data_IF_426085455372
#
_entry.id   IF_426085455372
#
_cell.length_a   1.000
_cell.length_b   1.000
_cell.length_c   1.000
_cell.angle_alpha   90.00
_cell.angle_beta   90.00
_cell.angle_gamma   90.00
#
_symmetry.space_group_name_H-M   'P 1'
#
loop_
_entity.id
_entity.type
_entity.pdbx_description
1 polymer ?
#
# COMPACT_ATOMS: atom_id res chain seq x y z
N UNK A 1 -3.93 13.83 6.39
CA UNK A 1 -4.09 12.51 6.17
C UNK A 1 -2.77 12.04 5.00
N UNK A 2 -3.47 12.98 3.55
CA UNK A 2 -2.75 12.84 2.42
C UNK A 2 -1.48 12.95 2.23
N UNK A 3 -0.49 13.72 3.39
CA UNK A 3 0.47 13.78 2.90
C UNK A 3 1.56 12.85 3.74
N UNK A 4 0.87 12.07 4.62
CA UNK A 4 1.03 10.74 5.28
C UNK A 4 1.39 9.64 4.27
N UNK A 5 0.25 9.30 3.06
CA UNK A 5 -0.35 8.36 2.22
C UNK A 5 1.40 8.47 1.04
N UNK A 6 1.40 9.72 0.71
CA UNK A 6 2.19 10.02 -0.13
C UNK A 6 3.75 9.61 0.29
N UNK A 7 4.10 10.30 1.87
CA UNK A 7 5.47 9.62 2.31
C UNK A 7 5.51 8.20 2.56
N UNK A 8 4.54 7.43 2.81
CA UNK A 8 4.20 5.99 2.98
C UNK A 8 4.79 5.57 1.42
N UNK A 9 4.05 5.99 0.06
CA UNK A 9 4.58 5.45 -1.07
C UNK A 9 5.53 6.14 -1.90
N UNK A 10 6.42 7.05 -1.19
CA UNK A 10 7.91 7.17 -1.15
C UNK A 10 9.15 6.66 -0.96
N UNK A 11 8.71 6.38 0.57
CA UNK A 11 9.29 5.62 1.08
C UNK A 11 10.05 4.11 0.70
N UNK A 12 8.36 3.22 0.86
CA UNK A 12 8.16 2.06 0.01
C UNK A 12 9.05 1.83 -1.32
N UNK A 13 9.18 2.68 -2.35
CA UNK A 13 9.37 3.35 -3.71
C UNK A 13 10.92 3.24 -3.19
N UNK A 14 11.59 3.90 -2.53
CA UNK A 14 13.01 4.57 -2.05
C UNK A 14 14.14 3.36 -1.71
N UNK A 15 13.06 2.58 -1.06
CA UNK A 15 13.98 1.56 -0.46
C UNK A 15 13.58 0.35 -1.12
N UNK A 16 13.18 0.00 -2.26
CA UNK A 16 12.41 -0.84 -2.73
C UNK A 16 11.92 -1.99 -2.24
N UNK A 17 11.22 -1.53 -1.02
CA UNK A 17 10.92 -2.75 -0.03
C UNK A 17 9.92 -3.93 -0.98
N UNK A 18 9.16 -3.39 -2.37
CA UNK A 18 8.32 -4.49 -2.96
C UNK A 18 9.33 -4.03 -4.34
N UNK A 19 9.56 -5.75 -5.11
CA UNK A 19 9.95 -5.66 -6.35
C UNK A 19 8.69 -5.95 -6.93
N UNK A 20 7.76 -5.25 -7.19
CA UNK A 20 6.90 -5.93 -8.16
C UNK A 20 6.42 -4.28 -9.64
N UNK A 21 6.54 -5.26 -10.58
CA UNK A 21 6.92 -4.24 -11.97
C UNK A 21 5.56 -3.36 -12.56
N UNK A 22 3.91 -4.11 -11.85
CA UNK A 22 3.25 -3.26 -12.28
C UNK A 22 2.75 -2.28 -11.70
N UNK A 23 2.23 -1.20 -12.88
CA UNK A 23 2.07 0.44 -13.18
C UNK A 23 0.64 0.27 -13.21
N UNK A 24 -0.10 1.52 -11.95
CA UNK A 24 -1.26 2.09 -12.18
C UNK A 24 -1.54 3.33 -12.49
N UNK A 25 -2.06 3.48 -13.55
CA UNK A 25 -2.09 4.74 -14.37
C UNK A 25 -3.36 5.62 -13.85
N UNK A 26 -3.28 6.31 -13.42
CA UNK A 26 -5.10 7.13 -12.82
C UNK A 26 -4.59 8.90 -12.98
N UNK A 27 -5.92 8.76 -13.94
CA UNK A 27 -6.60 10.19 -14.76
C UNK A 27 -7.43 10.68 -13.83
N UNK A 28 -6.85 11.95 -13.33
CA UNK A 28 -7.57 12.81 -12.94
C UNK A 28 -7.58 14.58 -13.25
N UNK A 29 -8.41 15.72 -12.82
CA UNK A 29 -8.54 16.43 -13.19
C UNK A 29 -8.11 17.09 -12.42
N UNK A 30 -6.96 18.14 -12.72
CA UNK A 30 -5.93 18.75 -12.31
C UNK A 30 -6.99 20.63 -11.60
N UNK A 31 -7.43 20.62 -10.46
CA UNK A 31 -8.29 21.90 -10.05
C UNK A 31 -7.48 23.22 -10.83
N UNK A 32 -6.35 23.11 -10.99
CA UNK A 32 -5.59 24.21 -10.98
C UNK A 32 -5.13 24.66 -12.22
N UNK A 33 -5.29 23.32 -13.39
CA UNK A 33 -4.71 23.75 -14.71
C UNK A 33 -6.35 23.53 -15.50
N UNK A 34 -7.55 23.08 -14.77
CA UNK A 34 -8.70 22.24 -15.35
C UNK A 34 -7.98 21.41 -16.67
N UNK A 35 -7.10 20.67 -15.98
CA UNK A 35 -7.11 19.78 -17.39
C UNK A 35 -6.48 17.95 -17.12
N UNK A 36 -7.17 17.16 -18.07
CA UNK A 36 -6.57 15.67 -17.13
C UNK A 36 -5.36 15.68 -17.39
N UNK A 37 -4.82 15.55 -16.01
CA UNK A 37 -3.43 14.84 -15.65
C UNK A 37 -3.50 13.66 -15.67
N UNK A 38 -2.22 12.76 -15.80
CA UNK A 38 -1.90 11.14 -15.89
C UNK A 38 -0.90 10.65 -14.56
N UNK A 39 -1.28 10.20 -13.08
CA UNK A 39 0.32 9.80 -12.91
C UNK A 39 0.21 8.47 -12.81
N UNK A 40 1.53 7.85 -12.91
CA UNK A 40 1.71 6.87 -12.88
C UNK A 40 2.00 6.26 -11.34
N UNK A 41 1.90 4.97 -10.68
CA UNK A 41 1.80 4.84 -9.26
C UNK A 41 2.04 3.09 -9.59
N UNK A 42 3.32 2.31 -8.20
CA UNK A 42 3.23 0.74 -8.25
C UNK A 42 1.42 0.24 -8.05
N UNK A 43 1.23 -0.42 -9.00
CA UNK A 43 -0.11 -0.76 -8.79
C UNK A 43 -0.87 -1.66 -7.28
N UNK A 44 0.31 -2.63 -7.20
CA UNK A 44 -0.20 -3.47 -5.80
C UNK A 44 -0.07 -2.80 -4.69
N UNK A 45 0.93 -1.19 -4.49
CA UNK A 45 1.00 -0.64 -2.91
C UNK A 45 0.40 0.14 -3.39
N UNK A 46 -0.48 0.77 -4.57
CA UNK A 46 -1.98 1.56 -4.68
C UNK A 46 -2.80 0.69 -4.17
N UNK A 47 -3.30 0.18 -4.42
CA UNK A 47 -4.93 -0.90 -4.25
C UNK A 47 -4.33 -1.03 -2.77
N UNK A 48 -2.88 -1.65 -2.04
CA UNK A 48 -3.15 -1.75 -0.44
C UNK A 48 -3.31 -0.66 0.22
N UNK A 49 -2.90 0.49 -0.36
CA UNK A 49 -3.07 1.87 0.14
C UNK A 49 -4.53 2.01 0.00
N UNK A 50 -5.29 2.26 -0.91
CA UNK A 50 -6.41 2.57 -1.10
C UNK A 50 -7.57 1.19 0.06
N UNK A 51 -7.28 0.13 -0.35
CA UNK A 51 -7.69 -0.35 1.04
C UNK A 51 -7.46 -0.23 2.62
N UNK A 52 -6.56 0.03 2.57
CA UNK A 52 -5.89 0.50 4.30
C UNK A 52 -6.85 1.79 4.70
N UNK A 53 -6.88 2.63 3.75
CA UNK A 53 -7.86 3.62 4.02
C UNK A 53 -9.35 4.02 4.35
N UNK A 54 -10.11 2.89 3.37
CA UNK A 54 -11.47 2.59 3.52
C UNK A 54 -11.96 1.99 4.49
N UNK A 55 -12.95 2.62 5.39
CA UNK A 55 -13.21 1.79 6.33
C UNK A 55 -14.06 0.61 5.97
N UNK A 56 -13.80 -0.80 7.30
CA UNK A 56 -14.76 -2.07 6.85
C UNK A 56 -13.91 -2.52 5.71
N UNK A 57 -12.92 -2.68 4.87
CA UNK A 57 -12.55 -3.16 3.68
C UNK A 57 -11.19 -4.40 4.18
N UNK A 58 -11.39 -5.51 3.90
CA UNK A 58 -10.71 -6.69 3.67
C UNK A 58 -9.79 -6.85 2.52
N UNK A 59 -8.36 -7.10 2.91
CA UNK A 59 -7.37 -7.30 1.57
C UNK A 59 -6.87 -8.96 1.59
N UNK A 60 -7.05 -9.67 0.94
CA UNK A 60 -6.49 -11.15 0.85
C UNK A 60 -5.42 -10.87 -0.39
N UNK A 61 -4.10 -11.40 0.06
CA UNK A 61 -3.06 -11.20 -0.58
C UNK A 61 -2.36 -12.55 -0.83
N UNK A 62 -2.63 -13.13 -2.84
CA UNK A 62 -2.30 -13.95 -2.83
C UNK A 62 -1.05 -14.31 -3.75
N UNK A 63 0.01 -15.18 -3.55
CA UNK A 63 0.92 -15.09 -4.33
C UNK A 63 1.82 -16.54 -3.94
N UNK A 64 3.33 -16.47 -4.68
CA UNK A 64 4.32 -17.57 -3.83
C UNK A 64 4.99 -17.09 -2.62
N UNK A 65 5.19 -18.23 -2.29
CA UNK A 65 6.24 -18.33 -0.78
C UNK A 65 7.60 -17.06 -1.39
N UNK A 66 7.99 -15.97 -0.40
CA UNK A 66 9.21 -14.74 -0.47
C UNK A 66 8.46 -13.73 -1.04
N UNK A 67 7.53 -13.81 -1.82
CA UNK A 67 6.74 -12.50 -2.37
C UNK A 67 6.75 -11.01 -1.42
N UNK A 68 7.02 -10.88 -0.46
CA UNK A 68 7.25 -9.72 0.72
C UNK A 68 5.43 -9.43 1.21
N UNK A 69 4.57 -10.79 0.98
CA UNK A 69 3.50 -10.06 1.04
C UNK A 69 2.86 -9.61 2.96
N UNK A 70 3.38 -10.64 3.17
CA UNK A 70 3.24 -10.14 4.57
C UNK A 70 3.91 -8.91 5.45
N UNK A 71 5.22 -8.70 4.99
CA UNK A 71 5.95 -7.71 4.89
C UNK A 71 5.59 -6.24 4.63
N UNK A 72 4.53 -6.73 3.60
CA UNK A 72 4.16 -5.51 2.84
C UNK A 72 2.78 -4.79 4.02
N UNK A 73 2.37 -6.07 4.35
CA UNK A 73 1.37 -5.88 4.90
C UNK A 73 1.74 -5.03 6.38
N UNK A 74 2.20 -5.58 7.22
CA UNK A 74 3.33 -4.59 8.13
C UNK A 74 3.84 -3.36 8.11
N UNK A 75 4.23 -3.31 7.48
CA UNK A 75 5.26 -2.11 7.06
C UNK A 75 4.06 -1.33 7.01
N UNK A 76 2.83 -1.25 6.02
CA UNK A 76 1.71 -0.47 6.13
C UNK A 76 1.29 -0.55 7.04
N UNK A 77 0.79 -1.53 7.82
CA UNK A 77 0.10 -1.52 9.88
C UNK A 77 0.87 -0.45 9.80
N UNK A 78 2.23 -0.77 10.24
CA UNK A 78 2.92 0.25 11.14
C UNK A 78 3.66 1.78 10.56
N UNK A 79 3.28 2.17 9.27
CA UNK A 79 3.16 3.36 9.13
C UNK A 79 2.26 4.12 9.35
N UNK A 80 0.68 3.25 9.22
CA UNK A 80 -0.87 3.89 9.34
C UNK A 80 -0.83 4.21 10.53
N UNK A 81 -0.43 3.33 11.42
CA UNK A 81 -1.10 3.06 13.30
C UNK A 81 0.15 3.68 13.85
N UNK A 82 1.19 3.58 13.80
CA UNK A 82 2.22 2.81 14.93
C UNK A 82 2.61 2.13 15.65
N UNK A 83 1.83 1.18 15.61
CA UNK A 83 2.52 -0.02 15.95
C UNK A 83 3.51 -0.79 15.80
N UNK A 84 3.96 -1.34 16.96
CA UNK A 84 5.04 -2.42 16.38
C UNK A 84 4.88 -3.38 15.73
N UNK A 85 5.90 -4.12 15.08
CA UNK A 85 5.59 -5.23 14.24
C UNK A 85 5.03 -6.35 15.12
N UNK A 86 5.45 -6.82 16.25
CA UNK A 86 5.00 -7.53 17.12
C UNK A 86 2.96 -7.24 17.31
N UNK A 87 2.79 -5.96 17.66
CA UNK A 87 1.63 -5.61 17.65
C UNK A 87 0.34 -5.97 16.87
N UNK A 88 0.88 -5.47 15.44
CA UNK A 88 0.83 -5.77 13.92
C UNK A 88 0.23 -7.37 13.59
N UNK A 89 1.62 -8.14 14.20
CA UNK A 89 1.35 -9.77 14.16
C UNK A 89 0.42 -10.09 14.64
N UNK A 90 -0.08 -9.76 15.76
CA UNK A 90 -1.08 -10.61 16.53
C UNK A 90 -2.96 -9.78 15.90
N UNK A 91 -2.54 -8.66 14.80
CA UNK A 91 -3.69 -8.02 14.03
C UNK A 91 -4.22 -8.97 12.77
N UNK A 92 -2.99 -9.95 12.56
CA UNK A 92 -2.94 -10.78 10.89
C UNK A 92 -3.33 -11.94 10.89
N UNK A 93 -4.94 -12.30 10.54
CA UNK A 93 -5.13 -13.65 10.51
C UNK A 93 -4.37 -14.43 9.42
N UNK A 94 -3.94 -16.03 9.79
CA UNK A 94 -2.98 -16.53 8.91
C UNK A 94 -3.65 -17.81 8.61
N UNK A 95 -4.48 -17.94 7.46
CA UNK A 95 -4.56 -19.46 7.43
C UNK A 95 -3.37 -20.72 6.87
N UNK A 96 -3.18 -21.45 8.09
CA UNK A 96 -2.33 -22.44 7.76
C UNK A 96 -3.84 -23.80 7.75
N UNK A 97 -3.01 -24.37 6.76
CA UNK A 97 -3.90 -25.70 6.27
C UNK A 97 -2.79 -26.86 6.76
#
# INVERSE_FOLDING_TARGET
>A
MRLKVWRIINLIQANQLFVHSKKLKIKHLDPASNKIKENTLPEILSLCILNAIVPNSAMLLVGGHGGGKTTLVKLLGRMFTGKSLNELETSIVRGHS
#
